data_IF_886386162276
#
_entry.id   IF_886386162276
#
_cell.length_a   1.000
_cell.length_b   1.000
_cell.length_c   1.000
_cell.angle_alpha   90.00
_cell.angle_beta   90.00
_cell.angle_gamma   90.00
#
_symmetry.space_group_name_H-M   'P 1'
#
loop_
_entity.id
_entity.type
_entity.pdbx_description
1 polymer ?
#
# COMPACT_ATOMS: atom_id res chain seq x y z
N UNK A 1 -24.08 -14.77 -27.17
CA UNK A 1 -23.04 -15.61 -26.60
C UNK A 1 -21.62 -14.51 -26.40
N UNK A 2 -20.94 -14.49 -25.70
CA UNK A 2 -20.77 -13.05 -25.45
C UNK A 2 -18.91 -13.22 -26.27
N UNK A 3 -18.30 -12.40 -27.53
CA UNK A 3 -17.74 -12.39 -28.02
C UNK A 3 -16.18 -12.71 -27.50
N UNK A 4 -15.24 -13.15 -28.38
CA UNK A 4 -13.90 -13.91 -27.88
C UNK A 4 -13.26 -12.47 -27.20
N UNK A 5 -12.95 -11.57 -27.46
CA UNK A 5 -12.35 -9.92 -27.55
C UNK A 5 -13.26 -9.85 -26.02
N UNK A 6 -14.76 -9.77 -25.90
CA UNK A 6 -15.35 -9.32 -24.28
C UNK A 6 -14.78 -10.41 -23.08
N UNK A 7 -14.11 -11.40 -23.50
CA UNK A 7 -13.48 -12.78 -22.77
C UNK A 7 -12.38 -12.32 -22.52
N UNK A 8 -11.25 -11.88 -23.34
CA UNK A 8 -10.18 -10.98 -23.39
C UNK A 8 -9.88 -10.28 -22.36
N UNK A 9 -11.00 -8.99 -22.79
CA UNK A 9 -10.78 -7.83 -21.59
C UNK A 9 -11.09 -7.76 -20.43
N UNK A 10 -11.93 -8.72 -20.17
CA UNK A 10 -12.98 -9.38 -18.92
C UNK A 10 -11.20 -10.00 -17.71
N UNK A 11 -10.73 -10.88 -18.95
CA UNK A 11 -9.63 -11.65 -18.14
C UNK A 11 -8.32 -11.12 -17.72
N UNK A 12 -7.90 -9.81 -18.48
CA UNK A 12 -7.11 -8.63 -19.07
C UNK A 12 -7.40 -8.09 -17.33
N UNK A 13 -8.45 -7.61 -17.27
CA UNK A 13 -9.67 -6.71 -16.11
C UNK A 13 -9.03 -7.28 -14.76
N UNK A 14 -9.29 -8.38 -14.21
CA UNK A 14 -9.46 -9.61 -13.51
C UNK A 14 -7.54 -9.55 -12.64
N UNK A 15 -6.78 -10.06 -14.50
CA UNK A 15 -5.18 -10.32 -13.91
C UNK A 15 -4.54 -8.92 -13.71
N UNK A 16 -5.26 -7.94 -13.71
CA UNK A 16 -4.42 -6.68 -13.15
C UNK A 16 -4.79 -6.03 -12.15
N UNK A 17 -6.52 -6.31 -11.79
CA UNK A 17 -6.84 -6.47 -10.28
C UNK A 17 -6.26 -7.31 -9.37
N UNK A 18 -5.96 -8.53 -9.66
CA UNK A 18 -4.93 -9.39 -9.01
C UNK A 18 -3.32 -8.82 -8.80
N UNK A 19 -2.91 -8.40 -9.61
CA UNK A 19 -1.67 -8.04 -9.35
C UNK A 19 -1.58 -6.87 -8.49
N UNK A 20 -2.57 -5.77 -8.34
CA UNK A 20 -2.47 -4.46 -7.84
C UNK A 20 -3.06 -4.93 -6.39
N UNK A 21 -3.85 -6.05 -5.72
CA UNK A 21 -3.41 -6.67 -4.73
C UNK A 21 -2.15 -7.17 -4.26
N UNK A 22 -1.95 -8.09 -5.18
CA UNK A 22 -0.78 -8.66 -4.77
C UNK A 22 0.53 -8.00 -3.98
N UNK A 23 0.80 -6.29 -5.11
CA UNK A 23 1.40 -5.34 -4.62
C UNK A 23 1.22 -5.29 -3.58
N UNK A 24 0.20 -4.38 -3.23
CA UNK A 24 -0.24 -4.06 -1.95
C UNK A 24 -0.25 -4.78 -0.56
N UNK A 25 -0.12 -6.41 -0.57
CA UNK A 25 0.34 -7.14 -0.04
C UNK A 25 1.49 -7.10 1.01
N UNK A 26 2.61 -7.59 -0.53
CA UNK A 26 3.61 -6.72 -0.47
C UNK A 26 4.09 -5.75 0.10
N UNK A 27 3.58 -4.88 -0.24
CA UNK A 27 3.80 -3.41 0.91
C UNK A 27 3.24 -3.53 2.39
N UNK A 28 1.71 -4.04 2.45
CA UNK A 28 1.74 -4.16 4.14
C UNK A 28 2.74 -5.21 4.75
N UNK A 29 2.97 -6.18 4.20
CA UNK A 29 3.89 -7.17 4.75
C UNK A 29 5.17 -6.77 5.30
N UNK A 30 6.09 -5.85 4.19
CA UNK A 30 7.21 -4.94 4.43
C UNK A 30 6.46 -4.18 6.09
N UNK A 31 5.79 -3.20 5.81
CA UNK A 31 5.09 -2.61 6.73
C UNK A 31 5.28 -3.15 8.02
N UNK A 32 4.37 -5.08 8.67
CA UNK A 32 4.29 -5.19 9.33
C UNK A 32 5.31 -5.78 9.99
N UNK A 33 6.36 -6.67 9.09
CA UNK A 33 7.90 -6.65 9.96
C UNK A 33 8.18 -5.70 9.96
N UNK A 34 8.74 -4.85 9.18
CA UNK A 34 9.72 -3.45 9.80
C UNK A 34 8.89 -2.83 11.05
N UNK A 35 7.83 -2.57 11.18
CA UNK A 35 7.40 -2.42 12.65
C UNK A 35 7.45 -2.96 13.68
N UNK A 36 7.45 -4.43 13.33
CA UNK A 36 7.61 -5.80 14.57
C UNK A 36 9.05 -5.12 14.85
N UNK A 37 9.81 -5.34 14.09
CA UNK A 37 11.35 -5.07 13.98
C UNK A 37 11.83 -3.59 14.90
N UNK A 38 11.18 -2.67 14.68
CA UNK A 38 11.39 -1.15 15.22
C UNK A 38 11.35 -1.37 16.25
N UNK A 39 9.69 -2.24 16.92
CA UNK A 39 9.53 -2.22 18.06
C UNK A 39 10.16 -3.33 19.12
N UNK A 40 10.49 -4.34 18.37
CA UNK A 40 11.64 -5.09 19.28
C UNK A 40 13.12 -4.68 19.77
N UNK A 41 13.17 -4.27 18.54
CA UNK A 41 14.48 -3.03 18.41
C UNK A 41 15.03 -2.19 19.41
N UNK A 42 13.51 -1.81 19.73
CA UNK A 42 13.22 -0.64 21.05
C UNK A 42 13.02 -1.19 21.82
N UNK A 43 12.40 -2.58 22.36
CA UNK A 43 12.27 -3.09 24.00
C UNK A 43 13.53 -3.49 24.03
N UNK A 44 14.32 -4.82 23.25
CA UNK A 44 15.71 -4.83 23.16
C UNK A 44 17.02 -3.76 23.97
N UNK A 45 16.47 -2.42 23.05
CA UNK A 45 17.29 -1.38 23.62
C UNK A 45 17.04 -0.44 24.63
N UNK A 46 15.55 -0.65 25.15
CA UNK A 46 15.16 0.12 26.42
C UNK A 46 15.23 -1.14 27.64
N UNK A 47 15.01 -2.19 27.05
CA UNK A 47 15.96 -3.28 28.19
C UNK A 47 17.16 -3.43 28.40
N UNK A 48 17.67 -3.33 27.58
CA UNK A 48 19.53 -3.18 27.63
C UNK A 48 19.77 -2.03 28.46
N UNK A 49 18.87 -0.82 27.56
CA UNK A 49 19.72 0.15 28.48
C UNK A 49 18.83 0.67 30.07
N UNK A 50 17.97 0.52 30.15
CA UNK A 50 17.86 0.55 31.80
C UNK A 50 18.62 -0.55 32.54
N UNK A 51 18.97 -1.80 31.97
CA UNK A 51 19.89 -2.24 32.50
C UNK A 51 21.22 -1.82 32.95
N UNK A 52 21.41 -1.20 31.33
CA UNK A 52 23.06 -0.31 31.58
C UNK A 52 22.88 1.25 32.11
N UNK A 53 21.86 1.80 32.06
CA UNK A 53 21.91 3.07 32.48
C UNK A 53 20.48 3.42 34.09
N UNK A 54 21.37 3.13 34.92
CA UNK A 54 21.24 4.34 35.78
C UNK A 54 21.76 5.69 35.04
N UNK A 55 22.25 5.74 33.91
CA UNK A 55 23.13 6.35 33.33
C UNK A 55 22.88 7.32 31.88
N UNK A 56 21.80 6.92 31.62
CA UNK A 56 21.23 7.20 30.36
C UNK A 56 20.59 8.59 29.78
N UNK A 57 21.12 9.51 29.00
CA UNK A 57 20.51 10.73 28.32
C UNK A 57 18.84 10.33 28.34
N UNK A 58 17.91 10.50 29.08
CA UNK A 58 16.47 10.88 28.46
C UNK A 58 16.25 11.40 27.58
N UNK A 59 16.80 12.56 27.21
CA UNK A 59 16.42 13.35 25.56
C UNK A 59 16.86 11.96 24.57
N UNK A 60 17.76 10.86 24.87
CA UNK A 60 18.15 10.24 23.70
C UNK A 60 16.48 9.11 23.64
N UNK A 61 16.66 8.66 24.38
CA UNK A 61 15.20 7.53 24.73
C UNK A 61 14.02 8.09 23.98
N UNK A 62 13.68 9.34 24.47
CA UNK A 62 12.49 10.24 23.63
C UNK A 62 12.70 10.22 22.55
N UNK A 63 13.98 10.40 21.82
CA UNK A 63 14.29 10.41 20.21
C UNK A 63 13.86 9.55 19.62
N UNK A 64 14.28 7.83 19.77
CA UNK A 64 13.73 7.15 19.51
C UNK A 64 12.54 6.79 19.81
N UNK A 65 11.52 6.65 20.84
CA UNK A 65 10.26 6.71 20.79
C UNK A 65 9.43 7.53 19.93
N UNK A 66 9.62 8.76 19.70
CA UNK A 66 9.20 9.70 18.54
C UNK A 66 9.34 9.14 17.10
N UNK A 67 10.69 8.35 17.11
CA UNK A 67 10.84 7.88 15.48
C UNK A 67 10.33 6.58 15.03
N UNK A 68 10.54 5.38 16.22
CA UNK A 68 9.54 4.77 15.99
C UNK A 68 8.14 4.40 15.97
N UNK A 69 7.37 5.06 16.55
CA UNK A 69 5.91 5.86 16.69
C UNK A 69 5.52 6.86 15.76
N UNK A 70 6.08 8.01 15.24
CA UNK A 70 6.03 8.58 14.48
C UNK A 70 6.11 7.78 12.54
N UNK A 71 6.95 7.00 12.77
CA UNK A 71 7.25 5.95 11.40
C UNK A 71 6.19 5.07 11.15
N UNK A 72 5.80 4.56 12.56
CA UNK A 72 4.82 3.29 12.78
C UNK A 72 3.56 4.13 11.66
N UNK A 73 3.33 5.57 12.79
CA UNK A 73 1.71 6.01 12.15
C UNK A 73 1.87 6.71 10.99
N UNK A 74 2.79 7.49 10.48
CA UNK A 74 3.12 8.04 9.30
C UNK A 74 2.80 6.94 8.19
N UNK A 75 3.89 5.75 8.16
CA UNK A 75 3.52 4.72 7.42
C UNK A 75 2.13 3.61 6.88
N UNK A 76 1.93 3.61 8.43
CA UNK A 76 0.48 3.38 8.36
C UNK A 76 -0.47 3.94 7.98
N UNK A 77 -0.51 5.38 7.97
CA UNK A 77 -1.51 6.24 7.30
C UNK A 77 -1.38 6.10 5.80
N UNK A 78 -0.11 6.07 5.70
CA UNK A 78 -0.17 6.10 3.97
C UNK A 78 -0.03 4.31 3.22
N UNK A 79 -0.02 3.55 4.40
CA UNK A 79 -0.50 2.35 3.59
C UNK A 79 -2.20 2.07 3.63
N UNK A 80 -3.09 2.58 4.41
CA UNK A 80 -4.48 2.90 4.60
C UNK A 80 -5.06 3.34 3.62
N UNK A 81 -4.38 4.62 3.50
CA UNK A 81 -4.57 4.80 1.80
C UNK A 81 -4.18 4.53 0.67
N UNK A 82 -3.19 4.07 0.77
CA UNK A 82 -3.16 2.64 -0.27
C UNK A 82 -3.86 1.76 -0.14
N UNK A 83 -4.46 1.02 0.75
CA UNK A 83 -5.26 0.16 0.24
C UNK A 83 -6.51 0.66 0.37
N UNK A 84 -6.89 1.90 0.78
CA UNK A 84 -8.63 2.54 0.19
C UNK A 84 -7.95 2.36 -1.43
N UNK A 85 -7.16 2.61 -2.08
CA UNK A 85 -7.32 2.82 -3.23
C UNK A 85 -7.23 1.45 -4.04
N UNK A 86 -6.45 0.58 -3.59
CA UNK A 86 -6.64 -0.50 -4.20
C UNK A 86 -7.63 -1.81 -3.56
N UNK A 87 -8.18 -1.81 -2.56
CA UNK A 87 -9.72 -2.30 -2.29
C UNK A 87 -10.89 -1.58 -3.08
N UNK A 88 -10.63 0.06 -2.81
CA UNK A 88 -11.99 0.76 -3.04
C UNK A 88 -12.52 0.05 -4.70
N UNK A 89 -13.61 0.00 -4.97
CA UNK A 89 -14.60 0.19 -6.09
C UNK A 89 -13.94 1.45 -6.78
N UNK A 90 -13.47 2.03 -8.29
CA UNK A 90 -13.46 3.17 -8.43
C UNK A 90 -14.94 4.14 -7.77
N UNK A 91 -14.69 5.07 -6.82
CA UNK A 91 -15.59 5.61 -6.15
C UNK A 91 -16.31 6.59 -7.01
N UNK A 92 -15.51 6.86 -8.20
CA UNK A 92 -16.41 7.12 -9.66
C UNK A 92 -16.79 6.04 -10.47
N UNK A 93 -18.23 5.89 -10.31
CA UNK A 93 -18.08 4.45 -10.28
C UNK A 93 -17.74 3.88 -12.09
N UNK A 94 -18.39 3.07 -12.53
CA UNK A 94 -18.32 2.05 -13.57
C UNK A 94 -18.10 2.94 -14.96
N UNK A 95 -19.43 3.70 -14.68
CA UNK A 95 -19.67 4.93 -15.41
C UNK A 95 -18.51 6.08 -16.24
N UNK A 96 -17.33 6.59 -15.48
CA UNK A 96 -16.04 7.15 -15.67
C UNK A 96 -15.25 6.33 -15.94
N UNK A 97 -15.38 4.98 -16.10
CA UNK A 97 -14.05 3.84 -16.73
C UNK A 97 -14.77 3.29 -17.84
N UNK A 98 -16.31 3.21 -18.07
CA UNK A 98 -16.27 2.89 -19.16
C UNK A 98 -16.54 4.43 -20.46
N UNK A 99 -16.69 5.31 -20.02
CA UNK A 99 -16.35 6.41 -20.74
C UNK A 99 -15.03 6.53 -20.84
N UNK A 100 -13.68 6.61 -19.90
CA UNK A 100 -12.44 6.29 -20.73
C UNK A 100 -12.11 5.27 -21.38
N UNK A 101 -12.96 3.52 -21.45
CA UNK A 101 -12.41 2.80 -22.03
C UNK A 101 -13.16 2.87 -23.80
N UNK A 102 -14.16 3.24 -23.60
CA UNK A 102 -14.30 4.02 -24.91
C UNK A 102 -14.09 4.78 -25.52
N UNK A 103 -13.55 5.90 -24.74
CA UNK A 103 -12.51 6.91 -25.63
C UNK A 103 -11.04 6.56 -25.77
N UNK A 104 -11.22 5.43 -25.81
CA UNK A 104 -9.58 4.73 -25.52
C UNK A 104 -9.92 4.01 -27.31
N UNK A 105 -11.14 3.60 -27.50
CA UNK A 105 -11.46 2.27 -28.72
C UNK A 105 -11.71 3.41 -29.51
N UNK A 106 -12.14 4.47 -29.14
CA UNK A 106 -12.51 5.20 -30.56
C UNK A 106 -11.30 6.23 -31.17
N UNK A 107 -10.25 6.23 -30.20
CA UNK A 107 -8.86 6.52 -30.86
C UNK A 107 -8.20 5.83 -31.51
N UNK A 108 -8.16 4.33 -30.60
CA UNK A 108 -7.20 3.43 -31.55
C UNK A 108 -8.08 3.36 -33.15
N UNK A 109 -9.34 2.98 -32.78
CA UNK A 109 -9.96 3.28 -34.55
C UNK A 109 -9.23 4.02 -35.68
N UNK A 110 -9.46 5.44 -34.78
CA UNK A 110 -9.21 6.66 -35.60
C UNK A 110 -7.84 6.79 -36.15
N UNK A 111 -6.27 6.21 -35.14
CA UNK A 111 -4.68 5.49 -35.45
C UNK A 111 -4.83 4.44 -36.82
N UNK A 112 -5.75 3.88 -36.65
CA UNK A 112 -5.54 2.69 -37.51
C UNK A 112 -6.65 2.65 -38.64
N UNK A 113 -7.34 4.03 -38.92
CA UNK A 113 -7.70 4.23 -40.57
C UNK A 113 -6.98 5.45 -41.22
#
# INVERSE_FOLDING_TARGET
>A
MKSKTERLTKYERAKKRVARIRKFYNHATIYVVVTIILFLLRHEFTFILLSKRALGNPEFLEWIDWNVYGTAIVWGVILAIHGITVFSKPLFGKSWEERQLKKFMEEEERRTQ
#
